data_IF_185269638103
#
_entry.id   IF_185269638103
#
_cell.length_a   1.000
_cell.length_b   1.000
_cell.length_c   1.000
_cell.angle_alpha   90.00
_cell.angle_beta   90.00
_cell.angle_gamma   90.00
#
_symmetry.space_group_name_H-M   'P 1'
#
loop_
_entity.id
_entity.type
_entity.pdbx_description
1 polymer ?
#
# COMPACT_ATOMS: atom_id res chain seq x y z
N UNK A 1 3.03 13.24 17.42
CA UNK A 1 3.22 11.90 17.07
C UNK A 1 1.79 11.12 16.11
N UNK A 2 1.66 10.87 15.38
CA UNK A 2 0.69 10.05 15.10
C UNK A 2 0.83 9.04 15.35
N UNK A 3 -0.21 7.94 15.55
CA UNK A 3 -0.19 6.57 15.52
C UNK A 3 0.29 5.56 13.96
N UNK A 4 0.50 4.58 13.97
CA UNK A 4 0.97 4.09 13.08
C UNK A 4 -0.81 3.69 12.76
N UNK A 5 -0.74 3.16 11.04
CA UNK A 5 -2.20 2.73 11.08
C UNK A 5 -2.41 1.29 11.61
N UNK A 6 -3.75 0.59 11.56
CA UNK A 6 -3.56 -1.03 11.93
C UNK A 6 -4.06 -0.99 10.54
N UNK A 7 -2.91 -1.83 9.58
CA UNK A 7 -2.65 -2.55 8.39
C UNK A 7 -3.43 -3.78 8.60
N UNK A 8 -4.50 -4.39 7.94
CA UNK A 8 -4.99 -5.48 7.59
C UNK A 8 -3.32 -6.00 6.89
N UNK A 9 -3.17 -7.37 6.96
CA UNK A 9 -2.44 -7.86 5.91
C UNK A 9 -3.01 -9.04 4.62
N UNK A 10 -3.07 -8.85 3.80
CA UNK A 10 -3.42 -9.31 2.59
C UNK A 10 -2.41 -10.15 1.59
N UNK A 11 -2.65 -11.70 1.92
CA UNK A 11 -1.32 -12.42 1.52
C UNK A 11 -2.28 -13.29 0.77
N UNK A 12 -3.51 -13.42 0.52
CA UNK A 12 -4.12 -14.40 -0.54
C UNK A 12 -4.83 -13.87 -1.74
N UNK A 13 -4.39 -14.25 -2.60
CA UNK A 13 -5.02 -14.03 -3.90
C UNK A 13 -5.62 -13.44 -4.43
N UNK A 14 -7.13 -13.65 -3.71
CA UNK A 14 -8.21 -12.74 -3.54
C UNK A 14 -7.98 -11.57 -2.95
N UNK A 15 -7.91 -11.62 -1.91
CA UNK A 15 -7.55 -10.44 -1.12
C UNK A 15 -6.69 -9.15 -2.19
N UNK A 16 -5.56 -9.85 -2.50
CA UNK A 16 -4.39 -8.58 -3.50
C UNK A 16 -5.40 -8.29 -4.32
N UNK A 17 -6.19 -9.20 -4.94
CA UNK A 17 -6.91 -8.81 -6.27
C UNK A 17 -8.19 -7.96 -6.08
N UNK A 18 -8.48 -7.79 -4.57
CA UNK A 18 -9.73 -7.03 -4.12
C UNK A 18 -9.06 -5.46 -3.74
N UNK A 19 -8.08 -5.90 -2.98
CA UNK A 19 -7.53 -4.63 -2.37
C UNK A 19 -8.81 -3.94 -1.53
N UNK A 20 -8.94 -2.23 -1.65
CA UNK A 20 -9.82 -1.25 -1.40
C UNK A 20 -10.63 -1.51 -2.19
N UNK A 21 -11.08 -2.16 -2.96
CA UNK A 21 -12.67 -2.00 -4.13
C UNK A 21 -13.72 -2.21 -3.21
N UNK A 22 -14.27 -1.17 -3.77
CA UNK A 22 -15.78 -1.24 -2.89
C UNK A 22 -16.00 -0.73 -1.66
N UNK A 23 -15.18 -0.38 -0.76
CA UNK A 23 -15.09 0.09 0.10
C UNK A 23 -15.51 1.36 -0.10
N UNK A 24 -16.38 2.22 0.81
CA UNK A 24 -16.75 3.71 1.06
C UNK A 24 -16.18 4.39 1.60
N UNK A 25 -14.93 4.11 2.41
CA UNK A 25 -14.18 4.91 2.91
C UNK A 25 -12.88 4.68 3.70
N UNK A 26 -12.15 5.27 3.83
CA UNK A 26 -10.95 4.99 4.93
C UNK A 26 -10.35 5.66 5.35
N UNK A 27 -10.56 5.09 7.06
CA UNK A 27 -10.13 6.08 7.92
C UNK A 27 -8.75 5.97 8.00
N UNK A 28 -7.88 7.10 8.76
CA UNK A 28 -6.64 7.74 9.42
C UNK A 28 -5.99 6.30 9.76
N UNK A 29 -6.72 5.49 10.39
CA UNK A 29 -6.85 4.45 11.63
C UNK A 29 -6.73 2.90 11.07
N UNK A 30 -6.83 2.89 9.67
CA UNK A 30 -6.95 1.69 8.69
C UNK A 30 -6.43 1.70 7.31
N UNK A 31 -5.72 0.71 7.26
CA UNK A 31 -4.78 0.19 6.39
C UNK A 31 -4.68 -1.11 5.38
N UNK A 32 -4.41 -1.45 4.42
CA UNK A 32 -4.16 -2.60 4.33
C UNK A 32 -2.89 -2.72 3.65
N UNK A 33 -1.84 -3.88 3.87
CA UNK A 33 -0.65 -4.47 3.72
C UNK A 33 -1.07 -5.54 2.64
N UNK A 34 -0.66 -5.46 1.37
CA UNK A 34 -0.31 -6.38 0.55
C UNK A 34 1.30 -7.02 0.32
N UNK A 35 0.75 -8.26 0.26
CA UNK A 35 2.03 -8.93 1.06
C UNK A 35 2.26 -10.06 -0.45
N UNK A 36 3.12 -10.30 -1.03
CA UNK A 36 3.54 -10.84 -2.46
C UNK A 36 4.97 -11.65 -1.89
N UNK A 37 4.84 -12.53 -3.04
CA UNK A 37 5.66 -13.95 -2.91
C UNK A 37 7.43 -13.67 -3.24
N UNK A 38 7.45 -12.35 -3.38
CA UNK A 38 9.05 -11.82 -4.02
C UNK A 38 9.05 -10.40 -4.58
N UNK A 39 10.03 -9.55 -4.46
CA UNK A 39 10.25 -8.43 -4.98
C UNK A 39 10.08 -8.74 -6.33
N UNK A 40 8.87 -7.46 -7.10
CA UNK A 40 8.75 -7.65 -8.23
C UNK A 40 7.81 -5.92 -8.31
N UNK A 41 8.39 -5.25 -9.64
CA UNK A 41 7.82 -4.38 -9.88
C UNK A 41 6.11 -4.45 -10.72
N UNK A 42 5.60 -5.81 -11.04
CA UNK A 42 4.85 -6.43 -11.83
C UNK A 42 3.95 -6.76 -10.93
N UNK A 43 4.16 -7.85 -9.74
CA UNK A 43 3.52 -8.18 -9.15
C UNK A 43 3.05 -7.16 -8.43
N UNK A 44 3.98 -6.43 -7.83
CA UNK A 44 3.15 -4.91 -6.71
C UNK A 44 2.77 -4.14 -7.19
N UNK A 45 2.51 -3.78 -8.23
CA UNK A 45 1.43 -2.70 -9.39
C UNK A 45 0.46 -3.05 -8.74
N UNK A 46 -0.43 -1.62 -8.61
CA UNK A 46 -1.58 -1.61 -8.36
C UNK A 46 -2.61 -0.57 -9.18
N UNK A 47 -3.80 -1.08 -9.22
CA UNK A 47 -4.58 -0.16 -9.76
C UNK A 47 -5.64 0.72 -8.80
N UNK A 48 -6.93 1.68 -9.34
CA UNK A 48 -7.75 1.98 -8.35
C UNK A 48 -8.81 2.31 -9.24
N UNK A 49 -9.34 1.08 -9.93
CA UNK A 49 -10.34 1.09 -10.51
C UNK A 49 -11.31 0.29 -9.24
N UNK A 50 -12.43 1.22 -9.38
CA UNK A 50 -13.30 0.77 -8.26
C UNK A 50 -13.22 0.99 -6.97
N UNK A 51 -12.15 1.98 -6.60
CA UNK A 51 -11.92 2.57 -5.12
C UNK A 51 -11.63 4.63 -5.31
N UNK A 52 -12.82 4.40 -4.57
CA UNK A 52 -13.60 5.77 -4.52
C UNK A 52 -12.94 6.79 -3.54
N UNK A 53 -11.98 6.46 -3.64
CA UNK A 53 -10.89 7.52 -2.38
C UNK A 53 -9.72 7.66 -2.93
N UNK A 54 -8.86 8.70 -3.04
CA UNK A 54 -6.88 8.55 -3.25
C UNK A 54 -6.55 8.00 -1.86
N UNK A 55 -5.45 7.30 -1.84
CA UNK A 55 -4.76 6.45 -1.26
C UNK A 55 -3.42 6.90 -0.95
N UNK A 56 -2.40 7.20 0.18
CA UNK A 56 -1.02 6.96 0.13
C UNK A 56 -0.89 5.27 0.21
N UNK A 57 0.19 5.60 -1.03
CA UNK A 57 0.60 4.33 -0.98
C UNK A 57 1.91 4.33 -1.51
N UNK A 58 2.70 3.07 -0.26
CA UNK A 58 4.22 2.57 -0.55
C UNK A 58 4.65 1.67 -0.60
N UNK A 59 5.57 1.14 -1.20
CA UNK A 59 6.02 0.16 -1.79
C UNK A 59 7.12 -0.12 -1.15
N UNK A 60 7.58 -1.05 -0.50
CA UNK A 60 8.51 -1.84 0.40
C UNK A 60 9.02 -3.05 -0.13
N UNK A 61 10.24 -2.94 0.08
CA UNK A 61 10.84 -4.52 -0.74
C UNK A 61 11.27 -5.17 0.58
N UNK A 62 11.48 -6.36 0.19
CA UNK A 62 12.08 -7.63 1.18
C UNK A 62 12.93 -7.37 2.11
N UNK A 63 14.29 -5.88 1.70
CA UNK A 63 14.83 -5.44 3.06
C UNK A 63 14.23 -4.59 4.49
N UNK A 64 12.58 -4.68 4.26
CA UNK A 64 11.78 -3.65 4.82
C UNK A 64 12.31 -2.19 4.50
N UNK A 65 12.56 -2.06 3.56
CA UNK A 65 13.30 -0.62 2.97
C UNK A 65 11.87 0.18 1.93
N UNK A 66 11.23 1.61 2.12
CA UNK A 66 10.48 1.99 1.49
C UNK A 66 11.08 2.64 -0.04
N UNK A 67 10.72 1.71 -1.51
CA UNK A 67 11.57 2.12 -2.56
C UNK A 67 10.80 2.63 -3.07
N UNK A 68 9.55 3.19 -3.22
CA UNK A 68 8.67 4.64 -3.75
C UNK A 68 7.49 4.55 -2.89
N UNK A 69 6.78 5.90 -3.36
CA UNK A 69 5.48 6.45 -2.49
C UNK A 69 4.82 6.95 -3.93
N UNK A 70 3.35 6.77 -3.58
CA UNK A 70 2.20 7.96 -4.51
C UNK A 70 1.22 8.67 -3.66
N UNK A 71 0.46 9.65 -3.80
CA UNK A 71 -1.14 9.57 -3.94
C UNK A 71 -1.13 8.77 -4.71
N UNK A 72 -2.38 7.89 -4.96
CA UNK A 72 -2.72 7.08 -5.91
C UNK A 72 -3.97 7.84 -5.73
N UNK A 73 -4.35 8.36 -7.30
CA UNK A 73 -5.74 9.11 -7.16
C UNK A 73 -7.07 7.65 -7.82
N UNK A 74 -8.16 7.95 -6.90
CA UNK A 74 -9.44 7.17 -7.30
C UNK A 74 -10.05 6.87 -9.01
N UNK A 75 -10.38 6.23 -8.71
CA UNK A 75 -9.92 5.57 -9.98
C UNK A 75 -9.13 4.97 -11.47
N UNK A 76 -7.98 6.02 -10.83
CA UNK A 76 -6.84 5.85 -11.99
C UNK A 76 -6.55 3.93 -12.34
N UNK A 77 -6.13 3.57 -13.17
CA UNK A 77 -6.33 2.14 -13.95
C UNK A 77 -5.11 1.61 -13.36
N UNK A 78 -3.48 2.31 -13.28
CA UNK A 78 -2.32 1.46 -12.81
C UNK A 78 -1.72 2.89 -12.21
N UNK A 79 -0.73 1.90 -11.22
CA UNK A 79 0.10 3.03 -10.81
C UNK A 79 1.63 1.62 -10.28
N UNK A 80 2.37 1.44 -10.75
CA UNK A 80 4.12 0.58 -10.95
C UNK A 80 4.84 1.24 -10.08
N UNK A 81 5.88 0.79 -8.95
CA UNK A 81 7.02 0.97 -8.25
C UNK A 81 7.82 1.65 -9.15
N UNK A 82 8.96 2.47 -9.14
CA UNK A 82 10.16 2.67 -9.78
C UNK A 82 10.49 1.82 -9.71
N UNK A 83 10.97 0.91 -7.99
CA UNK A 83 12.15 -0.52 -7.84
C UNK A 83 10.83 -1.55 -7.42
N UNK A 84 11.98 -2.71 -7.65
CA UNK A 84 11.12 -3.76 -7.36
C UNK A 84 10.60 -3.76 -6.04
N UNK A 85 9.38 -4.12 -5.51
CA UNK A 85 8.53 -4.30 -3.73
C UNK A 85 8.49 -5.46 -3.95
N UNK A 86 8.32 -6.15 -2.56
CA UNK A 86 7.65 -7.17 -1.85
C UNK A 86 6.19 -6.85 -1.14
N UNK A 87 6.38 -6.11 -0.78
CA UNK A 87 4.73 -5.47 -0.07
C UNK A 87 4.45 -3.69 -0.43
N UNK A 88 2.71 -3.67 -0.08
CA UNK A 88 2.42 -2.45 -0.78
C UNK A 88 1.51 -2.26 0.63
N UNK A 89 1.84 -1.12 0.74
CA UNK A 89 0.92 -0.49 1.91
C UNK A 89 0.19 0.30 1.45
N UNK A 90 -1.10 0.21 1.76
CA UNK A 90 -2.19 1.03 1.18
C UNK A 90 -3.19 1.78 2.64
N UNK A 91 -2.61 3.12 2.79
CA UNK A 91 -3.38 4.28 4.20
C UNK A 91 -4.16 4.81 3.47
N UNK A 92 -4.81 5.71 3.85
CA UNK A 92 -5.45 7.10 3.79
C UNK A 92 -4.07 7.89 3.25
N UNK A 93 -5.38 8.45 2.54
CA UNK A 93 -4.36 9.77 1.23
C UNK A 93 -3.52 10.92 2.33
N UNK A 94 -3.82 11.19 3.53
CA UNK A 94 -3.04 12.70 4.56
C UNK A 94 -1.95 11.63 5.01
N UNK A 95 -2.06 10.58 4.65
CA UNK A 95 -0.60 9.63 5.53
C UNK A 95 0.70 9.55 4.82
N UNK A 96 0.57 10.41 3.47
CA UNK A 96 1.60 9.97 2.63
C UNK A 96 2.98 10.70 2.95
N UNK A 97 3.32 11.61 3.81
CA UNK A 97 4.58 12.18 4.91
C UNK A 97 4.88 11.10 5.77
N UNK A 98 4.14 10.19 6.10
CA UNK A 98 4.35 9.25 7.47
C UNK A 98 5.85 8.26 6.92
N UNK A 99 6.04 8.33 5.83
CA UNK A 99 6.79 7.05 5.50
C UNK A 99 7.81 7.80 4.74
N UNK A 100 9.30 8.03 4.32
CA UNK A 100 10.04 8.33 3.48
C UNK A 100 10.99 7.26 2.85
N UNK A 101 10.96 7.68 1.45
CA UNK A 101 12.17 6.64 0.46
C UNK A 101 13.22 6.59 1.09
N UNK A 102 13.28 5.04 1.20
CA UNK A 102 14.77 4.93 2.03
C UNK A 102 14.70 4.66 3.65
N UNK A 103 13.23 4.68 3.70
CA UNK A 103 12.84 4.46 5.72
C UNK A 103 13.15 2.65 5.27
N UNK A 104 13.81 2.56 6.44
CA UNK A 104 13.43 1.38 7.14
C UNK A 104 12.33 0.94 8.21
N UNK A 105 11.10 -0.08 7.81
CA UNK A 105 10.14 -0.13 8.60
C UNK A 105 9.83 -1.51 9.42
N UNK A 106 8.96 -1.78 9.95
CA UNK A 106 8.75 -2.83 10.66
C UNK A 106 7.30 -2.99 10.72
N UNK A 107 6.97 -4.66 10.75
CA UNK A 107 5.55 -4.79 10.74
C UNK A 107 5.30 -5.51 11.56
N UNK A 108 4.26 -5.56 12.54
CA UNK A 108 3.43 -6.28 13.70
C UNK A 108 2.55 -6.43 12.74
N UNK A 109 2.17 -8.30 12.88
CA UNK A 109 1.06 -9.11 12.80
C UNK A 109 -0.03 -8.42 13.89
N UNK A 110 -0.94 -8.13 14.11
CA UNK A 110 -1.86 -7.80 14.76
C UNK A 110 -2.81 -8.86 14.93
#
# INVERSE_FOLDING_TARGET
>A
MTDPPRARWCESFLCRLRGLTFRPSLTRDEGLLLVFGRDSRVDSSIHMLGVKFDLAVFWINNNLQVVDKVVARAGKPAYMSKEPARYVLEVHASRIEDLAIGQTIHFQNA
#
